data_IF_892259606124
#
_entry.id   IF_892259606124
#
_cell.length_a   1.000
_cell.length_b   1.000
_cell.length_c   1.000
_cell.angle_alpha   90.00
_cell.angle_beta   90.00
_cell.angle_gamma   90.00
#
_symmetry.space_group_name_H-M   'P 1'
#
loop_
_entity.id
_entity.type
_entity.pdbx_description
1 polymer ?
#
# COMPACT_ATOMS: atom_id res chain seq x y z
N UNK A 1 5.12 8.25 46.51
CA UNK A 1 4.99 7.07 45.28
C UNK A 1 4.25 6.80 44.26
N UNK A 2 4.65 8.00 43.46
CA UNK A 2 4.04 8.35 42.01
C UNK A 2 3.40 7.07 41.22
N UNK A 3 2.29 7.11 40.86
CA UNK A 3 1.65 5.75 40.20
C UNK A 3 2.02 5.98 38.71
N UNK A 4 3.02 4.95 38.31
CA UNK A 4 3.63 4.58 37.07
C UNK A 4 3.00 5.29 35.81
N UNK A 5 2.64 6.43 35.70
CA UNK A 5 2.31 6.88 34.13
C UNK A 5 2.48 5.80 32.72
N UNK A 6 1.90 4.96 32.60
CA UNK A 6 1.60 4.53 31.50
C UNK A 6 2.31 5.12 30.00
N UNK A 7 3.81 5.45 29.79
CA UNK A 7 3.38 6.53 28.80
C UNK A 7 3.50 5.20 27.61
N UNK A 8 2.61 5.68 26.83
CA UNK A 8 2.68 4.90 25.45
C UNK A 8 3.12 5.55 25.03
N UNK A 9 4.10 5.05 24.14
CA UNK A 9 5.04 4.71 23.34
C UNK A 9 4.27 4.35 22.16
N UNK A 10 4.37 5.79 20.58
CA UNK A 10 3.59 4.96 19.40
C UNK A 10 4.44 5.27 18.67
N UNK A 11 4.67 4.21 18.00
CA UNK A 11 5.28 3.94 16.40
C UNK A 11 4.53 4.08 15.33
N UNK A 12 5.29 4.94 14.67
CA UNK A 12 4.67 4.62 12.90
C UNK A 12 5.34 3.65 12.44
N UNK A 13 4.31 2.95 11.77
CA UNK A 13 4.58 1.44 11.16
C UNK A 13 3.81 1.89 9.49
N UNK A 14 4.60 0.52 8.72
CA UNK A 14 4.32 1.13 7.14
C UNK A 14 4.28 -0.29 6.74
N UNK A 15 2.73 -1.13 6.32
CA UNK A 15 2.82 -1.95 5.23
C UNK A 15 3.00 -1.92 4.18
N UNK A 16 3.55 -2.57 3.70
CA UNK A 16 3.88 -2.89 2.39
C UNK A 16 4.68 -4.49 1.80
N UNK A 17 4.11 -4.97 0.65
CA UNK A 17 4.69 -5.83 -0.07
C UNK A 17 6.62 -5.30 -0.74
N UNK A 18 7.27 -5.91 -0.29
CA UNK A 18 8.71 -5.96 -0.61
C UNK A 18 9.29 -7.45 -1.02
N UNK A 19 10.63 -7.60 -1.39
CA UNK A 19 11.26 -8.37 -1.73
C UNK A 19 11.31 -9.82 -1.22
N UNK A 20 10.70 -9.90 0.30
CA UNK A 20 10.19 -10.80 0.82
C UNK A 20 8.73 -11.37 1.18
N UNK A 21 7.98 -10.56 0.53
CA UNK A 21 6.36 -10.54 0.75
C UNK A 21 5.96 -9.64 1.91
N UNK A 22 4.45 -9.81 1.69
CA UNK A 22 3.61 -8.54 2.83
C UNK A 22 4.44 -8.49 3.88
N UNK A 23 4.64 -7.68 5.24
CA UNK A 23 5.05 -6.74 6.12
C UNK A 23 4.72 -6.03 6.67
N UNK A 24 4.83 -5.93 7.83
CA UNK A 24 4.62 -4.53 8.98
C UNK A 24 6.13 -4.20 9.62
N UNK A 25 6.47 -3.20 9.19
CA UNK A 25 7.88 -2.55 9.75
C UNK A 25 8.12 -1.30 10.40
N UNK A 26 9.02 -0.94 10.36
CA UNK A 26 8.72 0.56 11.11
C UNK A 26 9.14 1.20 10.12
N UNK A 27 8.46 2.35 9.64
CA UNK A 27 8.20 3.52 8.74
C UNK A 27 9.87 4.15 8.59
N UNK A 28 10.73 4.61 9.38
CA UNK A 28 11.67 4.84 10.30
C UNK A 28 12.84 4.55 8.88
N UNK A 29 12.64 2.88 8.52
CA UNK A 29 13.47 2.12 7.15
C UNK A 29 12.96 3.03 5.76
N UNK A 30 12.27 4.09 5.85
CA UNK A 30 12.12 4.69 4.93
C UNK A 30 12.53 6.03 4.47
N UNK A 31 13.11 6.45 5.95
CA UNK A 31 13.24 8.13 5.75
C UNK A 31 14.72 8.40 4.71
N UNK A 32 14.75 9.64 4.50
CA UNK A 32 15.11 10.19 3.22
C UNK A 32 14.60 10.08 2.12
N UNK A 33 13.49 9.19 1.95
CA UNK A 33 12.83 8.85 0.33
C UNK A 33 11.90 10.08 0.32
N UNK A 34 11.88 10.09 -1.18
CA UNK A 34 10.82 10.99 -1.43
C UNK A 34 9.83 9.93 -1.80
N UNK A 35 8.57 10.99 -0.78
CA UNK A 35 7.28 10.01 -1.47
C UNK A 35 6.09 11.23 -1.18
N UNK A 36 5.05 10.77 -2.28
CA UNK A 36 3.95 11.29 -1.57
C UNK A 36 2.82 10.43 -1.11
N UNK A 37 2.26 11.26 0.13
CA UNK A 37 1.12 10.54 0.87
C UNK A 37 -0.19 10.78 0.36
N UNK A 38 -1.10 9.64 -0.08
CA UNK A 38 -1.98 9.62 -0.36
C UNK A 38 -3.10 9.41 1.08
N UNK A 39 -4.09 9.89 1.63
CA UNK A 39 -5.10 9.65 1.95
C UNK A 39 -6.38 8.87 1.49
N UNK A 40 -6.96 8.50 2.29
CA UNK A 40 -8.23 8.03 1.89
C UNK A 40 -9.40 9.00 2.57
N UNK A 41 -10.30 9.43 1.61
CA UNK A 41 -11.46 10.36 2.22
C UNK A 41 -12.20 10.32 3.19
N UNK A 42 -12.61 11.41 3.73
CA UNK A 42 -13.04 11.62 4.88
C UNK A 42 -14.64 11.03 5.27
N UNK A 43 -15.31 10.26 4.00
CA UNK A 43 -16.58 9.81 3.87
C UNK A 43 -16.15 8.37 4.51
N UNK A 44 -14.83 7.64 4.26
CA UNK A 44 -14.43 6.19 4.43
C UNK A 44 -13.71 6.22 5.33
N UNK A 45 -13.49 6.95 6.51
CA UNK A 45 -12.80 7.02 7.71
C UNK A 45 -12.83 5.78 8.61
N UNK A 46 -14.44 5.25 7.92
CA UNK A 46 -14.72 4.57 8.84
C UNK A 46 -14.53 2.92 8.47
N UNK A 47 -13.86 2.80 7.54
CA UNK A 47 -13.59 1.34 6.98
C UNK A 47 -11.96 1.73 7.30
N UNK A 48 -11.53 2.58 8.04
CA UNK A 48 -9.84 2.08 8.42
C UNK A 48 -9.34 1.07 8.86
N UNK A 49 -10.42 1.15 10.29
CA UNK A 49 -10.00 0.18 11.28
C UNK A 49 -9.57 -1.38 10.27
N UNK A 50 -10.98 -1.32 9.85
CA UNK A 50 -11.13 -2.92 8.82
C UNK A 50 -9.67 -3.17 8.10
N UNK A 51 -9.46 -2.02 7.35
CA UNK A 51 -7.97 -1.97 6.41
C UNK A 51 -6.95 -2.39 7.16
N UNK A 52 -6.70 -2.11 8.48
CA UNK A 52 -5.50 -1.88 8.90
C UNK A 52 -5.38 -3.70 9.54
N UNK A 53 -6.69 -4.28 10.13
CA UNK A 53 -6.98 -5.65 10.56
C UNK A 53 -6.95 -6.74 9.31
N UNK A 54 -7.20 -5.99 7.82
CA UNK A 54 -7.10 -7.15 7.10
C UNK A 54 -5.19 -7.32 6.60
N UNK A 55 -4.57 -6.05 6.69
CA UNK A 55 -3.19 -5.69 6.77
C UNK A 55 -2.48 -6.23 7.52
N UNK A 56 -2.86 -6.31 8.94
CA UNK A 56 -2.42 -7.48 9.50
C UNK A 56 -2.36 -8.89 8.94
N UNK A 57 -3.76 -9.66 8.63
CA UNK A 57 -3.67 -10.73 8.56
C UNK A 57 -2.78 -10.84 7.26
N UNK A 58 -2.80 -10.19 6.35
CA UNK A 58 -2.10 -10.55 5.13
C UNK A 58 -0.44 -10.58 5.52
N UNK A 59 0.42 -9.65 6.01
CA UNK A 59 1.44 -9.58 6.72
C UNK A 59 1.67 -10.89 7.92
N UNK A 60 0.86 -11.53 8.17
CA UNK A 60 0.94 -12.52 9.26
C UNK A 60 0.55 -13.94 8.23
N UNK A 61 0.46 -14.07 7.24
CA UNK A 61 0.26 -14.87 6.21
C UNK A 61 1.83 -15.76 5.63
N UNK A 62 1.90 -16.85 6.05
CA UNK A 62 3.11 -17.19 5.30
C UNK A 62 3.26 -17.56 3.88
N UNK A 63 2.55 -17.81 3.36
CA UNK A 63 2.36 -17.41 2.03
C UNK A 63 2.55 -16.41 1.03
N UNK A 64 2.22 -15.47 1.69
CA UNK A 64 2.03 -13.56 1.30
C UNK A 64 3.64 -12.91 0.91
N UNK A 65 4.16 -14.11 -0.26
CA UNK A 65 5.35 -14.05 -1.24
C UNK A 65 5.46 -12.44 -2.40
N UNK A 66 6.16 -11.95 -2.08
CA UNK A 66 6.55 -11.07 -3.25
C UNK A 66 5.98 -12.14 -4.40
N UNK A 67 5.57 -11.08 -5.57
CA UNK A 67 5.31 -11.55 -6.79
C UNK A 67 6.27 -10.89 -7.91
N UNK A 68 7.48 -11.46 -8.03
CA UNK A 68 8.59 -11.36 -9.20
C UNK A 68 7.68 -11.34 -10.66
N UNK A 69 6.94 -12.60 -10.76
CA UNK A 69 6.79 -13.23 -12.20
C UNK A 69 5.22 -11.65 -12.74
N UNK A 70 4.22 -11.45 -11.55
CA UNK A 70 3.71 -10.14 -11.86
C UNK A 70 3.95 -9.43 -12.56
N UNK A 71 5.61 -8.63 -12.55
CA UNK A 71 6.06 -7.62 -12.65
C UNK A 71 6.63 -7.92 -13.75
N UNK A 72 6.79 -8.62 -14.50
CA UNK A 72 7.26 -9.31 -15.87
C UNK A 72 6.19 -9.79 -16.83
N UNK A 73 5.12 -10.21 -16.11
CA UNK A 73 4.15 -11.04 -16.90
C UNK A 73 3.21 -9.90 -17.43
N UNK A 74 3.18 -8.59 -16.17
CA UNK A 74 1.68 -7.95 -16.18
C UNK A 74 2.61 -6.23 -16.01
N UNK A 75 3.22 -6.06 -15.51
CA UNK A 75 3.13 -4.47 -15.14
C UNK A 75 4.25 -3.99 -16.36
N UNK A 76 5.34 -4.83 -16.57
CA UNK A 76 5.86 -4.25 -18.09
C UNK A 76 5.33 -4.09 -18.77
N UNK A 77 4.53 -5.20 -19.20
CA UNK A 77 3.74 -4.97 -20.58
C UNK A 77 2.98 -3.76 -20.57
N UNK A 78 1.70 -3.68 -19.14
CA UNK A 78 1.19 -2.49 -19.38
C UNK A 78 1.90 -1.08 -19.41
N UNK A 79 2.94 -0.95 -18.95
CA UNK A 79 3.65 0.05 -18.58
C UNK A 79 4.30 0.46 -20.25
N UNK A 80 4.37 -0.17 -20.89
CA UNK A 80 4.89 -0.55 -22.41
C UNK A 80 3.58 0.14 -23.36
N UNK A 81 2.45 -0.09 -23.23
CA UNK A 81 1.21 -0.47 -23.86
C UNK A 81 0.92 1.23 -23.65
N UNK A 82 0.88 1.55 -21.99
CA UNK A 82 0.62 2.95 -21.78
C UNK A 82 1.56 3.97 -22.03
N UNK A 83 2.87 3.81 -22.79
CA UNK A 83 3.68 4.69 -23.38
C UNK A 83 3.24 4.65 -24.31
N UNK A 84 3.27 3.37 -25.15
CA UNK A 84 3.24 3.56 -27.03
C UNK A 84 1.60 3.90 -27.24
N UNK A 85 0.82 4.06 -26.09
CA UNK A 85 -0.98 4.57 -26.61
C UNK A 85 -1.73 3.64 -27.32
N UNK A 86 -1.09 2.31 -27.09
CA UNK A 86 -1.87 1.16 -27.37
C UNK A 86 -2.94 0.45 -26.50
N UNK A 87 -3.90 -0.43 -26.93
CA UNK A 87 -4.51 -1.17 -25.75
C UNK A 87 -3.71 -2.23 -25.24
N UNK A 88 -4.11 -2.31 -23.73
CA UNK A 88 -3.29 -3.66 -23.24
C UNK A 88 -4.28 -5.01 -23.54
N UNK A 89 -3.81 -5.82 -24.18
CA UNK A 89 -4.96 -6.87 -24.42
C UNK A 89 -4.20 -8.43 -23.59
N UNK A 90 -3.62 -7.98 -23.04
CA UNK A 90 -3.46 -9.16 -21.62
C UNK A 90 -4.43 -9.08 -20.61
N UNK A 91 -4.90 -10.06 -20.00
CA UNK A 91 -6.19 -10.31 -19.18
C UNK A 91 -5.11 -10.87 -18.01
N UNK A 92 -5.11 -9.42 -16.74
CA UNK A 92 -5.09 -9.64 -15.26
C UNK A 92 -6.00 -10.90 -14.63
N UNK A 93 -4.76 -11.49 -14.29
CA UNK A 93 -5.53 -13.14 -13.09
C UNK A 93 -4.39 -12.63 -11.99
N UNK A 94 -4.96 -12.49 -10.52
CA UNK A 94 -4.23 -12.34 -9.56
C UNK A 94 -3.89 -13.53 -9.31
N UNK A 95 -3.04 -14.29 -8.04
CA UNK A 95 -2.69 -15.21 -7.63
C UNK A 95 -2.33 -14.85 -5.93
N UNK A 96 -2.07 -15.82 -5.56
CA UNK A 96 -1.67 -16.11 -4.31
C UNK A 96 0.01 -14.93 -3.45
N UNK A 97 0.40 -14.59 -4.81
CA UNK A 97 1.48 -13.59 -4.42
C UNK A 97 1.58 -12.50 -5.03
N UNK A 98 1.87 -11.07 -4.49
CA UNK A 98 1.56 -10.04 -4.52
C UNK A 98 3.12 -8.91 -4.54
N UNK A 99 2.98 -8.31 -5.30
CA UNK A 99 4.01 -6.88 -5.17
C UNK A 99 3.24 -5.89 -4.66
N UNK A 100 4.25 -4.78 -4.17
CA UNK A 100 3.07 -3.61 -3.56
C UNK A 100 2.43 -3.11 -3.23
N UNK A 101 1.95 -2.27 -4.90
CA UNK A 101 0.56 -3.03 -5.38
C UNK A 101 -0.67 -3.61 -5.46
N UNK A 102 -0.76 -4.74 -5.21
CA UNK A 102 -1.12 -5.58 -5.39
C UNK A 102 -1.82 -5.64 -3.84
N UNK A 103 -0.82 -5.75 -2.77
CA UNK A 103 -0.78 -6.04 -1.32
C UNK A 103 -1.79 -4.88 -0.60
N UNK A 104 -1.15 -3.73 -1.74
CA UNK A 104 -2.30 -2.66 -0.68
C UNK A 104 -3.75 -2.60 -1.29
N UNK A 105 -3.70 -2.93 -2.92
CA UNK A 105 -5.14 -3.05 -2.99
C UNK A 105 -5.68 -4.01 -2.27
N UNK A 106 -5.20 -5.25 -2.24
CA UNK A 106 -6.02 -6.47 -1.59
C UNK A 106 -6.17 -5.96 -0.01
N UNK A 107 -5.39 -5.38 0.62
CA UNK A 107 -6.41 -5.23 2.02
C UNK A 107 -7.31 -4.11 1.98
N UNK A 108 -7.56 -3.17 1.10
CA UNK A 108 -8.95 -2.32 0.62
C UNK A 108 -9.60 -2.82 0.28
N UNK A 109 -9.76 -4.18 -0.91
CA UNK A 109 -10.68 -4.98 -1.40
C UNK A 109 -11.13 -6.00 0.04
N UNK A 110 -10.38 -6.53 0.43
CA UNK A 110 -10.61 -7.42 1.38
C UNK A 110 -11.59 -6.86 2.86
N UNK A 111 -11.52 -4.69 3.11
CA UNK A 111 -11.98 -4.33 3.37
C UNK A 111 -13.56 -3.70 2.81
N UNK A 112 -13.91 -4.25 1.82
CA UNK A 112 -14.67 -3.83 1.13
C UNK A 112 -14.54 -2.28 0.71
N UNK A 113 -13.45 -1.88 0.43
CA UNK A 113 -13.01 -0.29 -0.23
C UNK A 113 -12.35 -0.79 -1.58
N UNK A 114 -12.95 -0.46 -2.84
CA UNK A 114 -12.31 -1.09 -4.29
C UNK A 114 -11.72 0.36 -4.63
N UNK A 115 -10.30 0.39 -4.53
CA UNK A 115 -9.68 1.66 -4.60
C UNK A 115 -9.47 1.60 -5.90
N UNK A 116 -8.90 0.01 -6.45
CA UNK A 116 -8.79 0.24 -7.88
C UNK A 116 -9.75 -1.46 -8.43
N UNK A 117 -9.58 -1.08 -10.07
CA UNK A 117 -10.21 -2.29 -10.55
C UNK A 117 -9.07 -3.61 -10.23
N UNK A 118 -10.07 -4.69 -10.27
CA UNK A 118 -9.22 -6.01 -10.18
C UNK A 118 -9.14 -6.43 -11.39
N UNK A 119 -9.32 -6.58 -12.36
CA UNK A 119 -9.11 -7.28 -13.96
C UNK A 119 -7.99 -6.47 -14.32
N UNK A 120 -7.04 -5.27 -13.79
CA UNK A 120 -5.80 -4.86 -14.21
C UNK A 120 -5.10 -4.95 -12.85
N UNK A 121 -3.55 -4.97 -13.29
CA UNK A 121 -2.34 -5.30 -12.37
C UNK A 121 -2.19 -3.48 -12.08
N UNK A 122 -2.89 -3.75 -10.78
CA UNK A 122 -2.40 -2.59 -10.49
C UNK A 122 -0.71 -1.51 -10.19
N UNK A 123 -0.80 -0.50 -10.34
CA UNK A 123 0.57 -0.10 -10.01
C UNK A 123 0.69 1.17 -9.55
N UNK A 124 1.91 1.59 -8.97
CA UNK A 124 1.66 2.73 -7.64
C UNK A 124 1.17 3.99 -8.12
N UNK A 125 1.27 4.51 -9.55
CA UNK A 125 1.52 5.69 -10.37
C UNK A 125 -0.80 5.37 -10.18
N UNK A 126 -1.21 4.59 -10.37
CA UNK A 126 -2.69 4.18 -10.35
C UNK A 126 -3.79 4.93 -8.96
N UNK A 127 -2.95 4.52 -7.99
CA UNK A 127 -3.06 5.19 -6.55
C UNK A 127 -3.31 6.41 -6.09
N UNK A 128 -2.14 7.38 -7.45
CA UNK A 128 -2.07 8.70 -7.23
C UNK A 128 -3.41 9.54 -7.63
N UNK A 129 -3.76 8.70 -8.88
CA UNK A 129 -4.77 9.08 -9.66
C UNK A 129 -6.60 8.73 -9.21
N UNK A 130 -6.78 7.45 -7.90
CA UNK A 130 -7.79 7.16 -7.59
C UNK A 130 -8.60 8.51 -6.53
N UNK A 131 -9.91 8.34 -7.02
CA UNK A 131 -10.81 9.62 -6.64
C UNK A 131 -11.16 9.31 -4.99
N UNK A 132 -10.90 8.07 -4.73
CA UNK A 132 -11.20 7.69 -3.45
C UNK A 132 -10.13 8.23 -2.43
N UNK A 133 -8.96 8.76 -3.25
CA UNK A 133 -7.63 8.72 -2.16
C UNK A 133 -7.72 10.40 -2.36
N UNK A 134 -6.97 11.59 -1.48
CA UNK A 134 -6.52 12.97 -1.57
C UNK A 134 -4.71 12.95 -1.30
N UNK A 135 -4.17 13.46 -2.10
CA UNK A 135 -2.76 13.94 -1.78
C UNK A 135 -3.11 15.04 -0.50
N UNK A 136 -2.35 14.42 0.91
CA UNK A 136 -1.98 14.83 1.80
C UNK A 136 -0.84 15.75 2.09
N UNK A 137 -0.07 15.46 1.75
CA UNK A 137 1.51 15.45 2.25
C UNK A 137 2.60 14.82 0.49
N UNK A 138 3.39 15.82 0.09
CA UNK A 138 4.89 14.95 -0.72
C UNK A 138 6.25 15.68 -0.22
N UNK A 139 7.13 14.73 -0.06
CA UNK A 139 8.11 15.47 0.27
C UNK A 139 9.13 14.62 0.54
N UNK A 140 10.54 14.60 1.50
CA UNK A 140 11.28 13.92 1.89
C UNK A 140 10.75 13.60 2.88
N UNK A 141 11.01 11.95 3.62
CA UNK A 141 10.42 11.30 4.26
C UNK A 141 11.53 11.61 5.53
N UNK A 142 11.09 12.09 6.96
CA UNK A 142 11.66 12.56 7.99
C UNK A 142 11.00 11.95 9.16
N UNK A 143 11.66 12.21 10.52
CA UNK A 143 11.12 11.59 11.86
C UNK A 143 10.23 13.44 11.98
N UNK A 144 10.44 14.69 11.56
CA UNK A 144 9.92 15.76 11.99
C UNK A 144 8.78 15.56 11.32
N UNK A 145 8.26 15.43 9.98
CA UNK A 145 7.45 14.95 9.79
C UNK A 145 6.41 14.07 10.09
N UNK A 146 6.89 13.01 10.54
CA UNK A 146 5.99 12.18 11.21
C UNK A 146 5.55 12.03 12.67
N UNK A 147 6.05 12.67 13.49
CA UNK A 147 6.78 13.54 14.84
C UNK A 147 4.97 13.55 15.52
N UNK A 148 4.94 13.06 16.87
CA UNK A 148 3.85 13.28 17.44
C UNK A 148 3.90 14.19 18.41
N UNK A 149 3.06 15.47 17.78
CA UNK A 149 2.34 16.36 18.71
C UNK A 149 1.50 16.18 19.64
#
# INVERSE_FOLDING_TARGET
VDPKQNVTLRFPLLFESNGRGAVIQALSNRYGQPVIVMRLKSEYQGKIPRVLKEAVKLASEESARYDYWCILEFCIPRLLCQKLGIPLALRYSKDEFQICSEAVSEVYHRAKVDLLPQDVVPLPGDFVECELLEKVWAGILSEEVVGYD
#
